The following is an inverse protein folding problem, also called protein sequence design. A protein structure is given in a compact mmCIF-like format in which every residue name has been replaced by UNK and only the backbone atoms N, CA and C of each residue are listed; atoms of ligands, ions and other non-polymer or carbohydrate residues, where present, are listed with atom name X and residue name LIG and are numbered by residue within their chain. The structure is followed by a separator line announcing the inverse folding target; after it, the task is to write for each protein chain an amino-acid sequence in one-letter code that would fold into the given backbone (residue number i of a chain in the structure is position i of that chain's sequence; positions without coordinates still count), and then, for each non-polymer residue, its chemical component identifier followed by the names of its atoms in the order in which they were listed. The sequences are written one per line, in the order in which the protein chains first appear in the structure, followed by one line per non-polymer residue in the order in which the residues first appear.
data_IF_208087406030
#
_entry.id   IF_208087406030
#
_cell.length_a   1.000
_cell.length_b   1.000
_cell.length_c   1.000
_cell.angle_alpha   90.00
_cell.angle_beta   90.00
_cell.angle_gamma   90.00
#
_symmetry.space_group_name_H-M   'P 1'
#
loop_
_entity.id
_entity.type
_entity.pdbx_description
1 polymer ?
#
# COMPACT_ATOMS: atom_id res chain seq x y z
N UNK A 1 28.46 -29.42 7.22
CA UNK A 1 26.67 -28.86 7.59
C UNK A 1 26.59 -27.69 7.61
N UNK A 2 27.68 -26.60 6.78
CA UNK A 2 27.49 -25.72 7.11
C UNK A 2 26.80 -24.58 5.92
N UNK A 3 26.79 -25.08 5.03
CA UNK A 3 26.29 -24.97 3.67
C UNK A 3 24.80 -24.60 3.88
N UNK A 4 24.23 -25.83 4.49
CA UNK A 4 22.90 -25.87 4.39
C UNK A 4 22.10 -24.83 5.39
N UNK A 5 23.01 -24.64 6.46
CA UNK A 5 22.46 -23.25 7.21
C UNK A 5 23.09 -21.82 6.70
N UNK A 6 23.72 -21.94 5.44
CA UNK A 6 23.73 -20.98 4.79
C UNK A 6 22.93 -20.55 4.36
N UNK A 7 22.54 -21.61 3.16
CA UNK A 7 21.46 -21.34 2.28
C UNK A 7 20.21 -20.72 3.03
N UNK A 8 19.66 -21.16 4.25
CA UNK A 8 18.54 -21.09 4.91
C UNK A 8 18.80 -19.85 5.49
N UNK A 9 19.90 -19.33 5.95
CA UNK A 9 19.89 -17.92 5.92
C UNK A 9 19.65 -16.87 4.78
N UNK A 10 20.17 -17.34 4.00
CA UNK A 10 20.23 -16.48 2.72
C UNK A 10 18.51 -16.27 2.41
N UNK A 11 18.16 -17.72 2.27
CA UNK A 11 16.55 -17.79 2.08
C UNK A 11 15.63 -16.50 3.08
N UNK A 12 15.90 -17.01 3.94
CA UNK A 12 15.02 -15.99 5.09
C UNK A 12 15.33 -14.56 4.66
N UNK A 13 16.37 -14.48 4.34
CA UNK A 13 16.83 -12.92 4.64
C UNK A 13 15.96 -12.17 3.53
N UNK A 14 16.25 -12.72 1.87
CA UNK A 14 15.69 -12.50 0.72
C UNK A 14 14.11 -12.43 0.77
N UNK A 15 13.81 -13.83 1.67
CA UNK A 15 12.01 -13.81 1.95
C UNK A 15 11.54 -12.49 2.78
N UNK A 16 12.23 -12.08 4.03
CA UNK A 16 12.06 -11.15 4.46
C UNK A 16 12.01 -9.65 3.87
N UNK A 17 12.84 -9.74 2.71
CA UNK A 17 13.59 -8.17 2.30
C UNK A 17 12.02 -8.33 1.45
N UNK A 18 11.33 -9.59 0.52
CA UNK A 18 10.58 -9.30 -0.79
C UNK A 18 8.69 -8.79 0.21
N UNK A 19 8.70 -9.65 1.54
CA UNK A 19 7.97 -9.35 2.07
C UNK A 19 8.05 -7.59 2.93
N UNK A 20 8.97 -6.99 2.72
CA UNK A 20 9.24 -5.65 3.36
C UNK A 20 8.76 -4.69 2.36
N UNK A 21 9.34 -5.31 1.21
CA UNK A 21 8.52 -4.19 -0.12
C UNK A 21 7.48 -4.34 -0.60
N UNK A 22 6.49 -5.37 -0.41
CA UNK A 22 5.10 -5.72 -0.18
C UNK A 22 4.34 -4.67 1.02
N UNK A 23 5.04 -4.50 2.11
CA UNK A 23 3.55 -3.51 2.88
C UNK A 23 4.37 -2.41 2.76
N UNK A 24 5.80 -1.81 2.39
CA UNK A 24 6.18 -0.66 2.78
C UNK A 24 5.50 0.17 1.13
N UNK A 25 4.79 -0.45 0.09
CA UNK A 25 4.17 -0.27 -0.87
C UNK A 25 2.33 -0.47 -1.22
N UNK A 26 2.47 -0.46 0.01
CA UNK A 26 0.60 -0.61 -0.27
C UNK A 26 -0.31 0.63 0.42
N UNK A 27 -0.37 1.10 -1.18
CA UNK A 27 -1.08 2.18 -0.83
C UNK A 27 -1.85 2.67 0.69
N UNK A 28 -1.27 4.24 0.97
CA UNK A 28 -1.79 4.21 2.31
C UNK A 28 -2.60 5.39 2.54
N UNK A 29 -3.86 5.16 2.04
CA UNK A 29 -4.68 6.13 1.39
C UNK A 29 -5.63 6.18 2.28
N UNK A 30 -6.35 7.52 2.97
CA UNK A 30 -7.22 7.95 3.73
C UNK A 30 -8.29 8.51 3.41
N UNK A 31 -10.01 8.00 3.05
CA UNK A 31 -10.99 8.48 2.83
C UNK A 31 -11.21 9.67 3.67
N UNK A 32 -11.30 11.04 3.17
CA UNK A 32 -11.24 12.30 3.89
C UNK A 32 -13.13 12.37 3.88
N UNK A 33 -13.29 12.38 2.45
CA UNK A 33 -14.71 13.03 2.20
C UNK A 33 -15.51 12.27 1.35
N UNK A 34 -16.54 11.09 1.56
CA UNK A 34 -16.88 9.98 0.52
C UNK A 34 -18.56 10.67 0.55
N UNK A 35 -18.99 11.17 -0.58
CA UNK A 35 -20.53 12.04 -0.67
C UNK A 35 -21.24 11.00 -1.98
N UNK A 36 -22.34 10.14 -1.56
CA UNK A 36 -23.11 9.79 -2.48
C UNK A 36 -24.58 10.93 -2.83
N UNK A 37 -24.57 11.39 -4.19
CA UNK A 37 -25.77 11.95 -4.84
C UNK A 37 -26.72 10.97 -5.61
N UNK A 38 -28.01 11.59 -5.57
CA UNK A 38 -27.88 10.67 -7.11
C UNK A 38 -27.94 11.12 -8.49
N UNK A 39 -27.68 11.88 -8.83
CA UNK A 39 -26.81 12.25 -9.91
C UNK A 39 -24.66 12.08 -9.72
N UNK A 40 -24.79 11.24 -9.03
CA UNK A 40 -23.38 10.95 -8.97
C UNK A 40 -22.74 11.12 -7.47
N UNK A 41 -21.86 10.54 -7.15
CA UNK A 41 -20.74 10.69 -5.47
C UNK A 41 -19.35 11.62 -6.21
N UNK A 42 -19.05 11.84 -4.54
CA UNK A 42 -17.72 12.59 -4.94
C UNK A 42 -16.96 12.55 -3.62
N UNK A 43 -15.46 11.69 -3.88
CA UNK A 43 -14.66 10.98 -3.66
C UNK A 43 -13.45 11.96 -3.10
N UNK A 44 -13.01 11.69 -1.78
CA UNK A 44 -11.81 12.81 -1.49
C UNK A 44 -10.78 11.85 -0.80
N UNK A 45 -9.67 11.61 -1.50
CA UNK A 45 -8.78 10.47 -0.91
C UNK A 45 -7.69 11.60 -0.55
N UNK A 46 -6.37 11.29 0.43
CA UNK A 46 -5.40 11.74 1.02
C UNK A 46 -4.32 10.61 0.86
N UNK A 47 -2.99 10.64 0.36
CA UNK A 47 -1.88 9.59 0.59
C UNK A 47 -1.47 10.24 1.70
N UNK A 48 -1.43 9.34 2.61
CA UNK A 48 -0.87 9.85 3.90
C UNK A 48 0.90 9.34 3.69
N UNK A 49 1.34 8.90 2.72
CA UNK A 49 2.80 9.25 2.63
C UNK A 49 3.27 10.18 2.16
N UNK A 50 3.17 10.76 1.07
CA UNK A 50 3.52 11.98 0.54
C UNK A 50 2.22 13.58 0.88
N UNK A 51 1.10 13.67 1.62
CA UNK A 51 0.08 14.27 1.39
C UNK A 51 -0.81 14.15 0.23
N UNK A 52 -0.54 13.69 -1.20
CA UNK A 52 -1.22 13.83 -2.54
C UNK A 52 -2.48 13.82 -2.06
N UNK A 53 -3.90 14.59 -2.71
CA UNK A 53 -4.96 14.69 -2.54
C UNK A 53 -5.46 14.17 -4.39
N UNK A 54 -6.28 13.47 -4.05
CA UNK A 54 -7.14 12.36 -5.21
C UNK A 54 -8.50 12.90 -4.82
N UNK A 55 -9.12 13.42 -5.80
CA UNK A 55 -10.49 13.90 -5.73
C UNK A 55 -11.31 12.99 -7.30
N UNK A 56 -12.29 12.51 -6.74
CA UNK A 56 -12.91 11.48 -8.10
C UNK A 56 -14.17 12.02 -7.87
N UNK A 57 -15.08 12.33 -8.95
CA UNK A 57 -16.44 12.75 -9.11
C UNK A 57 -16.81 11.77 -9.76
N UNK A 58 -18.01 10.88 -9.37
CA UNK A 58 -19.31 10.52 -10.50
C UNK A 58 -20.13 11.21 -11.20
N UNK A 59 -20.45 10.25 -12.84
CA UNK A 59 -21.56 11.80 -13.73
C UNK A 59 -22.54 10.71 -13.44
#
# INVERSE_FOLDING_TARGET
MDSARQLLHLFLITSALAVGVLIAGCDNKETLLDVDTPNGGVSVEQDRDDGSITVDVDE
#
